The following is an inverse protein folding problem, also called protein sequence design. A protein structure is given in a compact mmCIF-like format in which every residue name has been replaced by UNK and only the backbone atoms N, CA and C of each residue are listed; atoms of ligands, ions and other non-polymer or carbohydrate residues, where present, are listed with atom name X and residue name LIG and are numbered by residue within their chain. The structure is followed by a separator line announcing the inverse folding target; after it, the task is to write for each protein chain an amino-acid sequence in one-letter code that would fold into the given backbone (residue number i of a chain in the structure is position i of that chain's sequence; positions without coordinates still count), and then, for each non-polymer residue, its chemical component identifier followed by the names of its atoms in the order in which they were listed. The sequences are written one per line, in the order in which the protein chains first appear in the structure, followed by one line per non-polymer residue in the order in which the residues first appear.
data_IF_889678875921
#
_entry.id   IF_889678875921
#
_cell.length_a   1.000
_cell.length_b   1.000
_cell.length_c   1.000
_cell.angle_alpha   90.00
_cell.angle_beta   90.00
_cell.angle_gamma   90.00
#
_symmetry.space_group_name_H-M   'P 1'
#
loop_
_entity.id
_entity.type
_entity.pdbx_description
1 polymer ?
#
# COMPACT_ATOMS: atom_id res chain seq x y z
N UNK A 1 16.32 -14.19 24.01
CA UNK A 1 16.64 -12.97 24.61
C UNK A 1 15.51 -12.09 23.36
N UNK A 2 14.77 -11.63 24.20
CA UNK A 2 13.51 -10.51 22.99
C UNK A 2 14.55 -9.75 22.64
N UNK A 3 14.42 -9.56 21.63
CA UNK A 3 15.13 -8.18 20.78
C UNK A 3 14.85 -7.12 21.11
N UNK A 4 14.81 -6.05 20.72
CA UNK A 4 14.70 -4.32 21.05
C UNK A 4 14.01 -4.35 19.78
N UNK A 5 13.12 -3.51 18.98
CA UNK A 5 12.69 -3.02 17.87
C UNK A 5 13.43 -1.39 17.70
N UNK A 6 14.57 -1.07 17.58
CA UNK A 6 15.22 -0.17 17.18
C UNK A 6 14.87 1.75 16.16
N UNK A 7 13.90 1.08 15.28
CA UNK A 7 13.38 1.50 14.61
C UNK A 7 12.82 1.00 13.55
N UNK A 8 11.39 1.66 12.40
CA UNK A 8 10.64 1.29 11.94
C UNK A 8 10.93 1.98 10.63
N UNK A 9 10.53 1.10 9.58
CA UNK A 9 11.24 1.80 8.09
C UNK A 9 9.81 1.16 7.63
N UNK A 10 9.10 2.74 6.94
CA UNK A 10 7.66 2.45 6.61
C UNK A 10 8.26 2.82 4.64
N UNK A 11 7.92 1.83 3.34
CA UNK A 11 7.79 1.83 2.02
C UNK A 11 7.25 1.35 1.38
N UNK A 12 6.72 1.77 -0.03
CA UNK A 12 6.01 1.06 -0.92
C UNK A 12 7.15 0.71 -2.07
N UNK A 13 6.92 -0.49 -2.19
CA UNK A 13 7.87 -1.41 -3.01
C UNK A 13 6.67 -2.39 -4.26
N UNK A 14 7.32 -2.23 -5.40
CA UNK A 14 6.28 -2.71 -6.40
C UNK A 14 6.67 -4.29 -6.25
N UNK A 15 5.16 -4.59 -6.24
CA UNK A 15 5.21 -6.47 -5.97
C UNK A 15 5.95 -7.13 -7.06
N UNK A 16 6.94 -8.15 -6.39
CA UNK A 16 7.59 -9.15 -6.89
C UNK A 16 8.83 -8.09 -7.81
N UNK A 17 9.14 -7.18 -7.69
CA UNK A 17 9.93 -5.99 -8.35
C UNK A 17 11.29 -5.60 -7.08
N UNK A 18 11.24 -5.63 -5.95
CA UNK A 18 11.84 -5.24 -5.02
C UNK A 18 13.46 -5.28 -5.28
N UNK A 19 14.20 -4.43 -5.12
CA UNK A 19 15.51 -4.32 -5.94
C UNK A 19 16.65 -3.28 -4.60
N UNK A 20 17.80 -3.57 -4.87
CA UNK A 20 18.38 -2.30 -4.25
C UNK A 20 18.83 -0.77 -4.41
N UNK A 21 18.01 -0.60 -5.71
CA UNK A 21 17.40 0.42 -6.12
C UNK A 21 16.86 1.47 -5.61
N UNK A 22 16.84 2.58 -5.40
CA UNK A 22 16.04 3.40 -4.70
C UNK A 22 14.39 3.17 -4.83
N UNK A 23 13.89 3.47 -3.97
CA UNK A 23 13.50 3.59 -2.56
C UNK A 23 14.25 2.53 -1.43
N UNK A 24 14.34 1.53 -1.83
CA UNK A 24 14.35 0.34 -0.93
C UNK A 24 16.46 0.26 -0.58
N UNK A 25 17.28 0.75 -1.61
CA UNK A 25 18.16 0.55 -0.77
C UNK A 25 18.45 1.39 0.34
N UNK A 26 18.52 3.03 -0.28
CA UNK A 26 18.47 4.17 0.73
C UNK A 26 18.06 3.48 2.19
N UNK A 27 16.99 3.83 1.93
CA UNK A 27 16.05 3.28 3.28
C UNK A 27 16.75 2.55 4.03
N UNK A 28 16.86 1.09 3.28
CA UNK A 28 17.47 -0.17 4.05
C UNK A 28 19.22 0.45 4.92
N UNK A 29 19.93 0.73 4.31
CA UNK A 29 20.82 1.10 3.86
C UNK A 29 21.55 2.07 4.85
N UNK A 30 20.63 2.77 5.40
CA UNK A 30 20.54 3.80 6.34
C UNK A 30 20.68 3.23 7.79
N UNK A 31 20.34 2.34 7.93
CA UNK A 31 20.11 1.15 9.24
C UNK A 31 20.96 -0.48 9.34
N UNK A 32 21.47 -0.37 8.31
CA UNK A 32 22.54 -1.49 8.07
C UNK A 32 21.85 -2.49 7.91
N UNK A 33 20.63 -3.03 7.30
CA UNK A 33 19.59 -3.91 6.88
C UNK A 33 20.10 -4.60 5.85
N UNK A 34 20.45 -6.01 6.03
CA UNK A 34 20.81 -6.55 3.90
C UNK A 34 19.64 -6.25 3.09
N UNK A 35 20.00 -5.51 2.93
CA UNK A 35 19.30 -5.08 1.13
C UNK A 35 18.54 -6.40 0.41
N UNK A 36 19.68 -7.06 0.26
CA UNK A 36 19.47 -8.36 -0.72
C UNK A 36 18.42 -9.53 -0.17
N UNK A 37 18.58 -9.70 1.06
CA UNK A 37 17.91 -10.69 1.96
C UNK A 37 16.45 -10.00 1.92
N UNK A 38 16.35 -8.65 2.05
CA UNK A 38 14.80 -8.29 2.35
C UNK A 38 14.29 -8.97 0.62
N UNK A 39 14.77 -8.15 0.09
CA UNK A 39 14.33 -7.99 -1.99
C UNK A 39 13.89 -9.66 -2.07
N UNK A 40 15.26 -10.40 -1.58
CA UNK A 40 14.70 -11.76 -1.77
C UNK A 40 13.05 -12.40 -1.03
N UNK A 41 13.12 -11.52 0.32
CA UNK A 41 12.15 -12.72 1.09
C UNK A 41 10.48 -11.71 0.50
N UNK A 42 10.89 -10.45 0.52
CA UNK A 42 9.36 -9.46 -0.46
C UNK A 42 9.40 -10.63 -1.87
N UNK A 43 10.14 -11.02 -2.74
CA UNK A 43 10.01 -11.19 -3.99
C UNK A 43 9.05 -12.51 -4.18
N UNK A 44 9.61 -13.31 -2.74
CA UNK A 44 8.58 -14.70 -2.69
C UNK A 44 7.61 -14.69 -2.58
N UNK A 45 7.32 -13.60 -1.39
CA UNK A 45 6.10 -13.60 -0.39
C UNK A 45 5.51 -12.58 -1.61
N UNK A 46 5.55 -11.63 -2.42
CA UNK A 46 4.77 -10.99 -3.69
C UNK A 46 4.37 -12.02 -4.77
N UNK A 47 4.98 -13.07 -5.00
CA UNK A 47 4.58 -13.83 -6.42
C UNK A 47 3.42 -14.39 -6.61
N UNK A 48 2.58 -14.42 -5.95
CA UNK A 48 1.23 -14.59 -6.51
C UNK A 48 0.19 -13.24 -6.20
N UNK A 49 0.81 -12.25 -6.45
CA UNK A 49 0.63 -10.86 -6.57
C UNK A 49 0.84 -10.41 -7.38
N UNK A 50 -0.08 -9.15 -8.19
CA UNK A 50 -0.20 -8.18 -9.77
C UNK A 50 1.09 -7.83 -9.49
N UNK A 51 1.96 -8.25 -10.28
CA UNK A 51 3.81 -7.72 -10.45
C UNK A 51 3.45 -6.27 -11.15
N UNK A 52 4.00 -5.05 -10.22
CA UNK A 52 4.08 -3.83 -9.89
C UNK A 52 2.84 -2.84 -9.29
N UNK A 53 2.05 -4.16 -8.78
CA UNK A 53 1.53 -3.25 -7.45
C UNK A 53 2.27 -2.37 -6.85
N UNK A 54 2.31 -1.45 -6.12
CA UNK A 54 2.81 -0.74 -5.21
C UNK A 54 2.43 -1.58 -3.74
N UNK A 55 3.29 -2.20 -2.79
CA UNK A 55 2.98 -2.72 -1.72
C UNK A 55 3.47 -2.47 -0.24
N UNK A 56 2.75 -1.66 -0.06
CA UNK A 56 3.36 -0.83 1.44
C UNK A 56 4.05 -1.90 2.21
N UNK A 57 4.80 -1.86 2.91
CA UNK A 57 5.49 -2.66 3.48
C UNK A 57 6.11 -1.96 4.83
N UNK A 58 6.07 -2.33 6.01
CA UNK A 58 6.41 -1.80 7.42
C UNK A 58 7.60 -2.68 8.10
N UNK A 59 9.08 -2.25 7.91
CA UNK A 59 9.99 -2.79 8.15
C UNK A 59 10.66 -2.68 9.28
N UNK A 60 10.78 -3.50 10.78
CA UNK A 60 10.97 -3.41 12.08
C UNK A 60 11.96 -3.76 12.22
N UNK A 61 13.22 -3.00 12.44
CA UNK A 61 14.25 -3.38 12.94
C UNK A 61 15.35 -3.34 14.05
N UNK A 62 15.80 -4.20 14.12
CA UNK A 62 16.37 -4.91 15.48
C UNK A 62 17.51 -4.60 16.15
N UNK A 63 17.72 -4.21 17.25
CA UNK A 63 19.27 -3.97 17.40
C UNK A 63 20.42 -4.48 17.24
N UNK A 64 20.33 -5.95 16.79
CA UNK A 64 21.39 -6.76 16.13
C UNK A 64 20.98 -6.43 14.89
N UNK A 65 20.84 -5.37 14.21
CA UNK A 65 20.61 -4.83 12.42
C UNK A 65 19.84 -6.29 11.95
N UNK A 66 19.54 -7.28 12.46
CA UNK A 66 18.04 -7.85 11.88
C UNK A 66 16.68 -7.86 11.38
N UNK A 67 15.91 -7.94 10.68
CA UNK A 67 14.48 -7.67 10.59
C UNK A 67 13.46 -8.09 10.41
N UNK A 68 12.11 -7.77 10.52
CA UNK A 68 11.07 -8.40 10.07
C UNK A 68 10.03 -7.40 9.61
N UNK A 69 9.16 -7.89 8.73
CA UNK A 69 8.46 -7.29 7.66
C UNK A 69 7.14 -7.94 7.36
N UNK A 70 6.22 -6.31 7.84
CA UNK A 70 4.84 -6.58 7.23
C UNK A 70 4.20 -5.89 6.48
N UNK A 71 3.57 -6.96 5.31
CA UNK A 71 3.41 -6.01 4.05
C UNK A 71 1.46 -6.28 4.33
N UNK A 72 1.48 -5.19 3.62
CA UNK A 72 -0.29 -4.16 4.00
C UNK A 72 -0.89 -4.50 2.45
N UNK A 73 -1.91 -4.20 2.79
CA UNK A 73 -2.46 -4.18 1.30
C UNK A 73 -2.41 -3.21 0.42
N UNK A 74 -2.40 -2.94 -0.77
CA UNK A 74 -1.87 -2.13 -1.65
C UNK A 74 -2.94 -0.62 -1.63
N UNK A 75 -2.34 0.85 -1.32
CA UNK A 75 -2.73 1.82 -0.71
C UNK A 75 -4.48 1.88 -1.61
N UNK A 76 -5.06 2.55 -0.84
CA UNK A 76 -6.46 2.63 -1.45
C UNK A 76 -6.65 3.36 -3.30
N UNK A 77 -5.90 4.43 -3.38
CA UNK A 77 -5.28 5.20 -4.00
C UNK A 77 -5.16 4.34 -5.35
N UNK A 78 -4.54 3.55 -5.38
CA UNK A 78 -4.41 2.49 -6.64
C UNK A 78 -5.39 1.62 -6.97
N UNK A 79 -5.70 1.24 -6.19
CA UNK A 79 -6.97 -0.05 -6.06
C UNK A 79 -8.06 0.94 -7.08
N UNK A 80 -8.53 2.22 -6.35
CA UNK A 80 -8.99 3.21 -6.93
C UNK A 80 -8.96 3.46 -8.46
N UNK A 81 -7.93 4.12 -8.77
CA UNK A 81 -7.60 4.36 -9.84
C UNK A 81 -7.99 3.07 -11.25
N UNK A 82 -7.28 2.04 -10.35
CA UNK A 82 -7.27 1.22 -11.03
C UNK A 82 -9.04 0.53 -11.32
N UNK A 83 -9.95 0.86 -10.68
CA UNK A 83 -11.59 0.75 -10.70
C UNK A 83 -12.03 1.59 -11.32
N UNK A 84 -11.57 2.99 -11.49
CA UNK A 84 -11.99 4.39 -12.03
C UNK A 84 -11.40 4.12 -13.81
N UNK A 85 -10.41 3.58 -13.90
CA UNK A 85 -9.52 3.43 -15.20
C UNK A 85 -8.66 4.11 -15.62
N UNK A 86 -8.07 5.20 -14.51
CA UNK A 86 -7.56 6.32 -14.71
C UNK A 86 -5.88 6.20 -13.92
N UNK A 87 -5.14 6.62 -14.92
CA UNK A 87 -3.38 6.26 -14.16
C UNK A 87 -2.97 7.26 -12.96
N UNK A 88 -3.86 8.25 -13.14
CA UNK A 88 -3.55 10.06 -12.23
C UNK A 88 -4.69 10.60 -11.41
N UNK A 89 -5.14 10.72 -10.11
CA UNK A 89 -5.79 11.67 -9.83
C UNK A 89 -5.76 12.90 -10.16
N UNK A 90 -7.30 13.67 -9.82
CA UNK A 90 -6.99 15.32 -10.01
C UNK A 90 -6.24 16.03 -8.97
N UNK A 91 -5.41 17.10 -10.17
CA UNK A 91 -4.35 17.99 -9.09
C UNK A 91 -5.31 18.85 -8.42
N UNK A 92 -6.95 19.20 -8.80
CA UNK A 92 -7.66 19.75 -8.39
C UNK A 92 -9.46 19.22 -8.02
N UNK A 93 -9.34 17.99 -6.98
CA UNK A 93 -10.34 17.16 -7.01
C UNK A 93 -11.54 17.95 -6.32
N UNK A 94 -11.77 19.04 -5.83
CA UNK A 94 -13.22 19.76 -5.31
C UNK A 94 -13.41 20.21 -6.76
N UNK A 95 -13.04 20.66 -7.69
CA UNK A 95 -13.01 21.69 -8.97
C UNK A 95 -13.05 20.98 -10.06
N UNK A 96 -12.00 19.50 -10.03
CA UNK A 96 -12.06 18.57 -11.57
C UNK A 96 -12.29 17.54 -10.93
N UNK A 97 -13.01 16.68 -11.26
CA UNK A 97 -13.76 15.31 -11.18
C UNK A 97 -12.64 14.37 -12.67
N UNK A 98 -12.17 13.75 -12.43
CA UNK A 98 -11.55 12.74 -13.25
C UNK A 98 -11.87 11.20 -13.63
N UNK A 99 -13.22 11.02 -13.02
CA UNK A 99 -13.13 9.59 -13.17
C UNK A 99 -14.96 9.02 -12.22
N UNK A 100 -15.05 8.07 -12.38
CA UNK A 100 -16.26 7.52 -11.56
C UNK A 100 -16.09 6.01 -10.99
N UNK A 101 -16.39 5.89 -9.68
CA UNK A 101 -16.50 5.02 -8.66
C UNK A 101 -18.40 4.87 -8.73
N UNK A 102 -18.42 3.26 -8.60
CA UNK A 102 -19.61 2.71 -8.28
C UNK A 102 -19.56 2.19 -6.57
N UNK A 103 -20.65 1.99 -5.92
CA UNK A 103 -20.44 1.72 -4.55
C UNK A 103 -19.99 0.37 -4.80
N UNK A 104 -20.57 -0.78 -5.67
CA UNK A 104 -20.08 -2.29 -5.57
C UNK A 104 -18.42 -1.55 -6.32
N UNK A 105 -17.59 -1.10 -6.92
CA UNK A 105 -16.26 -1.20 -6.90
C UNK A 105 -15.58 -0.55 -5.40
N UNK A 106 -16.59 0.21 -5.02
CA UNK A 106 -16.11 0.00 -3.42
C UNK A 106 -16.06 -0.71 -2.21
N UNK A 107 -17.26 -1.24 -2.79
CA UNK A 107 -17.34 -2.43 -1.55
C UNK A 107 -16.44 -3.70 -2.23
N UNK A 108 -16.00 -3.79 -3.35
CA UNK A 108 -14.62 -4.79 -3.55
C UNK A 108 -13.01 -4.42 -3.02
N UNK A 109 -13.31 -2.81 -3.34
CA UNK A 109 -11.79 -2.33 -2.53
C UNK A 109 -11.82 -2.23 -0.74
N UNK A 110 -13.36 -2.13 -0.44
CA UNK A 110 -12.75 -2.10 0.89
C UNK A 110 -13.19 -4.09 1.79
N UNK A 111 -13.53 -4.93 1.01
CA UNK A 111 -13.05 -6.58 0.93
C UNK A 111 -11.58 -6.60 1.06
N UNK A 112 -11.16 -6.01 0.07
CA UNK A 112 -9.85 -6.12 -0.03
C UNK A 112 -8.99 -5.73 0.91
N UNK A 113 -9.12 -4.51 1.63
CA UNK A 113 -8.45 -3.55 2.84
C UNK A 113 -8.69 -4.24 3.60
N UNK A 114 -9.84 -5.04 4.04
CA UNK A 114 -10.44 -5.26 5.10
C UNK A 114 -9.37 -5.30 6.21
N UNK A 115 -8.67 -6.44 6.29
CA UNK A 115 -7.37 -6.75 7.18
C UNK A 115 -6.63 -4.90 8.05
N UNK A 116 -6.61 -4.01 6.93
CA UNK A 116 -5.82 -2.71 6.91
C UNK A 116 -6.53 -2.05 7.73
N UNK A 117 -8.11 -2.16 7.58
CA UNK A 117 -8.91 -1.01 8.02
C UNK A 117 -9.47 -0.96 9.28
N UNK A 118 -9.76 -0.32 10.53
CA UNK A 118 -10.56 -0.38 10.95
C UNK A 118 -12.09 -0.13 11.12
N UNK A 119 -12.29 -0.14 10.41
CA UNK A 119 -13.94 -0.01 9.84
C UNK A 119 -14.49 -1.11 11.14
N UNK A 120 -15.71 -0.71 11.91
CA UNK A 120 -16.45 -1.82 12.33
C UNK A 120 -17.54 -2.68 11.17
N UNK A 121 -17.70 -2.16 10.12
CA UNK A 121 -18.69 -3.24 9.08
C UNK A 121 -18.36 -2.65 7.84
N UNK A 122 -18.73 -3.57 6.91
CA UNK A 122 -18.47 -3.48 5.30
C UNK A 122 -18.99 -1.92 4.67
N UNK A 123 -20.22 -1.22 5.24
CA UNK A 123 -20.41 -0.05 5.32
C UNK A 123 -19.39 1.01 5.52
N UNK A 124 -19.04 1.16 6.85
CA UNK A 124 -18.11 1.85 7.49
C UNK A 124 -17.21 2.20 6.39
N UNK A 125 -16.60 1.04 5.62
CA UNK A 125 -15.45 0.67 5.35
C UNK A 125 -15.77 1.18 3.90
N UNK A 126 -16.81 1.05 3.35
CA UNK A 126 -17.11 1.87 1.95
C UNK A 126 -17.00 3.23 2.35
N UNK A 127 -17.68 3.72 3.18
CA UNK A 127 -17.18 5.81 3.25
C UNK A 127 -16.22 5.46 3.54
N UNK A 128 -15.13 5.16 4.17
CA UNK A 128 -13.75 5.16 4.28
C UNK A 128 -13.34 5.51 3.11
N UNK A 129 -13.72 4.54 2.00
CA UNK A 129 -12.96 4.25 0.83
C UNK A 129 -13.71 5.49 -0.24
N UNK A 130 -14.78 5.72 -0.15
CA UNK A 130 -15.32 6.65 -0.72
C UNK A 130 -14.65 7.91 -0.76
N UNK A 131 -14.39 8.27 0.67
CA UNK A 131 -13.45 9.24 1.09
C UNK A 131 -12.31 9.40 0.29
N UNK A 132 -11.68 8.76 0.25
CA UNK A 132 -10.40 8.72 -0.82
C UNK A 132 -10.69 8.94 -2.05
N UNK A 133 -11.83 8.23 -2.57
CA UNK A 133 -12.19 8.43 -3.67
C UNK A 133 -11.99 9.84 -3.92
N UNK A 134 -13.22 10.98 -3.37
CA UNK A 134 -13.57 11.74 -3.56
C UNK A 134 -12.28 12.88 -3.43
N UNK A 135 -11.36 13.05 -2.28
CA UNK A 135 -10.08 13.58 -2.08
C UNK A 135 -9.48 13.19 -3.71
N UNK A 136 -9.51 12.33 -4.49
CA UNK A 136 -8.48 11.76 -5.72
C UNK A 136 -9.42 12.65 -6.93
N UNK A 137 -10.48 12.62 -6.63
CA UNK A 137 -11.34 13.57 -7.75
C UNK A 137 -12.28 12.68 -8.81
N UNK A 138 -12.57 11.71 -7.90
CA UNK A 138 -13.27 10.55 -8.58
C UNK A 138 -14.51 10.89 -7.86
N UNK A 139 -15.60 10.52 -9.07
CA UNK A 139 -17.25 10.76 -8.37
C UNK A 139 -17.56 9.31 -7.99
N UNK A 140 -18.42 9.30 -7.00
CA UNK A 140 -18.95 7.90 -6.39
C UNK A 140 -20.36 7.81 -6.57
N UNK A 141 -20.66 6.95 -7.17
CA UNK A 141 -22.13 6.91 -7.58
C UNK A 141 -22.44 5.65 -7.04
N UNK A 142 -24.11 5.83 -6.80
CA UNK A 142 -24.67 4.65 -5.69
C UNK A 142 -25.11 4.97 -3.73
#
# INVERSE_FOLDING_TARGET
MARKIETYIKLQVPAGKANPSPPVGPALGQHGVNIMEFCKAFNAQTQGMEVGIPVPVVISVYNDRSFTFIMKTPPATVLLKKAAGIEKGSGTPNTNKVGKVTRKQLEEIAKVKARDLNAADLEAAVKIIAGSARSMGLEVEG
#
